data_IF_491437772623
#
_entry.id   IF_491437772623
#
_cell.length_a   1.000
_cell.length_b   1.000
_cell.length_c   1.000
_cell.angle_alpha   90.00
_cell.angle_beta   90.00
_cell.angle_gamma   90.00
#
_symmetry.space_group_name_H-M   'P 1'
#
loop_
_entity.id
_entity.type
_entity.pdbx_description
1 polymer ?
#
# COMPACT_ATOMS: atom_id res chain seq x y z
N UNK A 1 24.98 27.18 -14.46
CA UNK A 1 25.00 26.25 -13.51
C UNK A 1 24.30 24.80 -13.55
N UNK A 2 24.99 23.56 -13.23
CA UNK A 2 25.16 22.23 -13.72
C UNK A 2 23.95 22.11 -12.20
N UNK A 3 22.70 21.50 -11.84
CA UNK A 3 22.10 21.03 -10.93
C UNK A 3 23.14 20.51 -9.55
N UNK A 4 23.89 19.58 -10.48
CA UNK A 4 25.22 19.22 -10.08
C UNK A 4 26.13 19.69 -8.83
N UNK A 5 26.26 20.68 -9.66
CA UNK A 5 27.08 22.00 -8.88
C UNK A 5 26.31 22.69 -7.63
N UNK A 6 25.57 22.83 -8.24
CA UNK A 6 24.21 23.67 -7.24
C UNK A 6 24.17 22.96 -5.52
N UNK A 7 23.94 21.09 -5.67
CA UNK A 7 23.36 20.35 -4.80
C UNK A 7 25.32 20.63 -3.90
N UNK A 8 26.57 20.42 -4.68
CA UNK A 8 27.37 20.04 -4.18
C UNK A 8 27.70 21.61 -3.14
N UNK A 9 27.73 22.31 -3.80
CA UNK A 9 27.65 24.16 -3.07
C UNK A 9 26.93 23.71 -1.56
N UNK A 10 25.45 23.76 -2.09
CA UNK A 10 24.51 23.75 -1.01
C UNK A 10 24.95 22.87 0.11
N UNK A 11 25.77 21.92 -0.05
CA UNK A 11 26.14 20.51 0.56
C UNK A 11 26.86 20.95 1.54
N UNK A 12 28.01 21.86 0.65
CA UNK A 12 29.66 21.95 1.58
C UNK A 12 29.08 23.21 2.49
N UNK A 13 28.10 23.87 2.26
CA UNK A 13 27.25 25.26 3.29
C UNK A 13 26.78 24.47 4.51
N UNK A 14 26.76 23.46 4.73
CA UNK A 14 25.95 22.60 5.85
C UNK A 14 26.98 21.96 6.88
N UNK A 15 26.36 21.75 8.03
CA UNK A 15 27.09 21.53 8.97
C UNK A 15 27.33 20.12 8.71
N UNK A 16 28.30 18.72 9.71
CA UNK A 16 28.88 17.64 9.14
C UNK A 16 27.24 17.06 9.60
N UNK A 17 26.22 17.30 10.35
CA UNK A 17 25.27 16.36 10.33
C UNK A 17 24.15 16.27 9.62
N UNK A 18 23.97 17.44 9.08
CA UNK A 18 23.22 17.55 7.87
C UNK A 18 24.03 17.11 6.69
N UNK A 19 25.17 17.31 6.04
CA UNK A 19 26.03 16.47 5.25
C UNK A 19 25.22 15.27 5.50
N UNK A 20 25.23 14.60 6.68
CA UNK A 20 24.74 12.82 6.39
C UNK A 20 24.02 12.44 6.50
N UNK A 21 22.52 13.34 6.81
CA UNK A 21 21.06 13.45 6.65
C UNK A 21 20.81 13.65 4.74
N UNK A 22 21.29 14.52 4.20
CA UNK A 22 21.25 14.58 2.89
C UNK A 22 21.87 13.42 1.99
N UNK A 23 23.37 12.84 2.37
CA UNK A 23 24.03 11.49 2.13
C UNK A 23 22.20 10.28 2.22
N UNK A 24 22.14 10.52 3.52
CA UNK A 24 20.84 9.06 3.96
C UNK A 24 19.70 9.34 2.52
N UNK A 25 19.46 10.59 2.95
CA UNK A 25 18.12 10.82 1.41
C UNK A 25 18.63 10.42 0.36
N UNK A 26 19.26 10.83 -0.10
CA UNK A 26 19.85 10.72 -1.32
C UNK A 26 20.20 8.95 -1.41
N UNK A 27 20.79 7.62 -0.53
CA UNK A 27 20.52 6.15 -0.34
C UNK A 27 18.94 6.05 -0.41
N UNK A 28 18.54 6.81 0.24
CA UNK A 28 16.55 6.69 -0.09
C UNK A 28 16.01 6.45 -1.44
N UNK A 29 16.00 7.37 -1.59
CA UNK A 29 15.93 7.65 -3.21
C UNK A 29 16.59 6.71 -4.22
N UNK A 30 17.75 6.52 -4.21
CA UNK A 30 18.48 5.39 -4.98
C UNK A 30 17.21 3.89 -4.71
N UNK A 31 17.16 3.52 -3.12
CA UNK A 31 16.54 2.26 -2.95
C UNK A 31 15.23 2.37 -3.34
N UNK A 32 14.34 3.35 -3.21
CA UNK A 32 12.84 3.85 -4.07
C UNK A 32 12.38 3.52 -5.96
N UNK A 33 13.86 3.50 -6.18
CA UNK A 33 13.81 3.58 -7.88
C UNK A 33 13.98 2.06 -8.22
N UNK A 34 14.80 1.54 -7.07
CA UNK A 34 14.92 -0.09 -7.27
C UNK A 34 13.21 -1.00 -6.87
N UNK A 35 12.80 -0.12 -6.08
CA UNK A 35 11.08 -0.94 -5.75
C UNK A 35 10.29 -0.40 -7.29
N UNK A 36 10.50 -1.29 -8.58
CA UNK A 36 9.34 -1.28 -9.27
C UNK A 36 8.46 -2.23 -8.34
N UNK A 37 7.51 -2.01 -8.34
CA UNK A 37 6.54 -2.77 -7.17
C UNK A 37 5.65 -3.50 -8.66
N UNK A 38 6.25 -5.15 -8.52
CA UNK A 38 6.35 -5.69 -9.19
C UNK A 38 4.79 -5.79 -9.08
N UNK A 39 4.19 -6.11 -10.89
CA UNK A 39 2.77 -6.06 -11.01
C UNK A 39 2.57 -7.35 -9.88
N UNK A 40 1.11 -6.83 -9.17
CA UNK A 40 0.62 -7.67 -7.96
C UNK A 40 -0.14 -8.96 -8.80
N UNK A 41 -0.30 -10.31 -8.35
CA UNK A 41 -0.68 -11.18 -9.46
C UNK A 41 -2.15 -10.91 -9.00
N UNK A 42 -3.14 -11.49 -10.24
CA UNK A 42 -4.51 -11.53 -9.54
C UNK A 42 -4.99 -12.66 -8.81
N UNK A 43 -5.94 -11.81 -8.13
CA UNK A 43 -6.51 -12.28 -6.60
C UNK A 43 -7.44 -13.50 -7.03
N UNK A 44 -7.76 -13.44 -8.71
CA UNK A 44 -8.35 -15.13 -9.43
C UNK A 44 -7.87 -15.79 -9.05
N UNK A 45 -9.18 -16.83 -8.24
CA UNK A 45 -8.66 -18.05 -8.14
C UNK A 45 -7.94 -18.39 -6.79
N UNK A 46 -7.77 -17.77 -5.99
CA UNK A 46 -7.33 -17.27 -4.49
C UNK A 46 -7.92 -18.52 -3.47
N UNK A 47 -8.82 -18.60 -3.25
CA UNK A 47 -10.43 -19.99 -3.14
C UNK A 47 -10.51 -20.57 -3.84
N UNK A 48 -9.88 -21.05 -4.61
CA UNK A 48 -10.88 -22.01 -5.97
C UNK A 48 -10.75 -23.38 -5.22
N UNK A 49 -9.61 -23.41 -4.36
CA UNK A 49 -9.44 -24.90 -3.45
C UNK A 49 -10.82 -25.01 -2.26
N UNK A 50 -11.08 -24.08 -1.32
CA UNK A 50 -12.10 -23.97 -0.73
C UNK A 50 -13.40 -24.97 -0.82
N UNK A 51 -13.51 -24.84 -2.02
CA UNK A 51 -14.58 -25.69 -2.70
C UNK A 51 -15.81 -25.22 -2.14
N UNK A 52 -15.65 -24.04 -1.93
CA UNK A 52 -17.40 -22.80 -1.26
C UNK A 52 -18.07 -23.32 -2.53
N UNK A 53 -19.17 -24.20 -2.13
CA UNK A 53 -20.79 -24.00 -2.95
C UNK A 53 -21.66 -23.40 -2.33
N UNK A 54 -21.58 -22.46 -2.61
CA UNK A 54 -22.76 -21.33 -1.88
C UNK A 54 -23.99 -21.49 -2.96
N UNK A 55 -24.92 -21.73 -2.66
CA UNK A 55 -26.37 -21.70 -3.40
C UNK A 55 -27.41 -20.43 -3.08
N UNK A 56 -27.77 -20.02 -3.96
CA UNK A 56 -28.58 -18.75 -3.96
C UNK A 56 -29.55 -18.98 -2.37
N UNK A 57 -29.94 -20.28 -2.32
CA UNK A 57 -31.11 -20.41 -1.12
C UNK A 57 -30.23 -20.19 0.64
N UNK A 58 -28.60 -20.71 0.38
CA UNK A 58 -28.31 -20.86 1.13
C UNK A 58 -28.00 -19.23 1.79
N UNK A 59 -27.47 -18.27 0.85
CA UNK A 59 -27.26 -16.82 0.93
C UNK A 59 -28.52 -16.29 0.97
N UNK A 60 -29.70 -15.95 0.86
CA UNK A 60 -30.76 -15.45 1.38
C UNK A 60 -31.82 -16.09 2.51
N UNK A 61 -31.21 -17.08 3.05
CA UNK A 61 -31.49 -17.94 4.59
C UNK A 61 -30.52 -17.22 4.98
N UNK A 62 -29.18 -16.94 5.10
CA UNK A 62 -27.91 -16.74 5.85
C UNK A 62 -28.42 -14.83 5.91
N UNK A 63 -29.01 -14.59 4.79
CA UNK A 63 -29.15 -12.85 4.72
C UNK A 63 -30.63 -12.49 5.58
N UNK A 64 -31.30 -13.49 5.51
CA UNK A 64 -33.18 -13.58 6.73
C UNK A 64 -32.81 -13.17 8.28
N UNK A 65 -31.79 -14.52 7.97
CA UNK A 65 -31.53 -14.63 10.04
C UNK A 65 -30.70 -13.79 11.05
N UNK A 66 -29.60 -12.98 10.30
CA UNK A 66 -28.75 -12.37 11.09
C UNK A 66 -29.05 -10.76 10.64
N UNK A 67 -29.79 -10.46 9.99
CA UNK A 67 -30.47 -9.32 9.20
C UNK A 67 -31.69 -8.92 10.21
N UNK A 68 -32.63 -9.97 10.69
CA UNK A 68 -33.82 -9.67 11.22
C UNK A 68 -34.34 -9.07 12.44
N UNK A 69 -32.37 -8.79 13.15
CA UNK A 69 -32.38 -8.34 14.50
C UNK A 69 -31.34 -7.64 14.38
N UNK A 70 -30.80 -7.08 12.80
CA UNK A 70 -30.34 -5.47 12.42
C UNK A 70 -30.93 -4.42 12.78
N UNK A 71 -30.43 -3.75 14.14
CA UNK A 71 -31.25 -2.12 14.08
C UNK A 71 -31.21 -1.27 12.69
N UNK A 72 -32.40 -1.55 12.45
CA UNK A 72 -33.07 -0.22 11.36
C UNK A 72 -33.12 0.67 12.51
N UNK A 73 -32.45 2.19 12.05
CA UNK A 73 -32.75 3.10 12.54
C UNK A 73 -34.10 4.15 12.34
N UNK A 74 -35.21 3.17 11.52
CA UNK A 74 -36.24 3.80 11.51
C UNK A 74 -37.55 3.73 12.18
N UNK A 75 -37.05 3.91 13.68
CA UNK A 75 -38.10 4.76 14.77
C UNK A 75 -37.07 5.45 15.32
#
# INVERSE_FOLDING_TARGET
>A
MTLEQAILDAARELSPDKQQELLDHAKHLRGQTKQQRAPRKSGRGLWADLNINLSAEEIDEVRREPWKNFPRDDI
#
